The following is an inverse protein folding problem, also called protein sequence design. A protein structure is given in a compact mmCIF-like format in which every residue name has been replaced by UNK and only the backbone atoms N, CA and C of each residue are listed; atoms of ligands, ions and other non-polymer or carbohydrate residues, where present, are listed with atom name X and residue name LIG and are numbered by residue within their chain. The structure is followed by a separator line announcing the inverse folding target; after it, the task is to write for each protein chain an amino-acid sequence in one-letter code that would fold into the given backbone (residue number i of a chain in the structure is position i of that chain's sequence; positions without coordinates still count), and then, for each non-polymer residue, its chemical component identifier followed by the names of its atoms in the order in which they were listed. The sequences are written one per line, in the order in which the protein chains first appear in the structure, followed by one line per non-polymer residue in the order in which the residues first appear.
data_IF_219002553182
#
_entry.id   IF_219002553182
#
_cell.length_a   1.000
_cell.length_b   1.000
_cell.length_c   1.000
_cell.angle_alpha   90.00
_cell.angle_beta   90.00
_cell.angle_gamma   90.00
#
_symmetry.space_group_name_H-M   'P 1'
#
loop_
_entity.id
_entity.type
_entity.pdbx_description
1 polymer ?
#
# COMPACT_ATOMS: atom_id res chain seq x y z
N UNK A 1 -5.63 -10.71 -21.25
CA UNK A 1 -5.05 -9.62 -22.51
C UNK A 1 -4.09 -8.57 -22.15
N UNK A 2 -4.10 -7.92 -21.15
CA UNK A 2 -2.97 -6.79 -20.58
C UNK A 2 -2.15 -7.15 -19.70
N UNK A 3 -2.43 -8.01 -19.13
CA UNK A 3 -1.29 -8.66 -17.79
C UNK A 3 -0.01 -9.25 -18.69
N UNK A 4 -0.81 -9.80 -20.25
CA UNK A 4 0.49 -10.57 -20.51
C UNK A 4 1.41 -9.91 -21.80
N UNK A 5 0.53 -8.81 -22.01
CA UNK A 5 1.73 -7.55 -22.65
C UNK A 5 2.67 -7.20 -21.94
N UNK A 6 2.12 -6.63 -20.40
CA UNK A 6 2.90 -5.88 -19.47
C UNK A 6 4.09 -6.82 -18.83
N UNK A 7 3.82 -8.35 -19.12
CA UNK A 7 4.75 -9.20 -18.66
C UNK A 7 5.56 -9.27 -19.88
N UNK A 8 5.29 -9.22 -21.29
CA UNK A 8 6.44 -9.39 -22.38
C UNK A 8 7.30 -8.40 -22.10
N UNK A 9 6.49 -6.69 -21.37
CA UNK A 9 7.54 -5.55 -21.25
C UNK A 9 8.37 -5.35 -20.20
N UNK A 10 8.12 -6.48 -19.42
CA UNK A 10 8.61 -6.57 -17.97
C UNK A 10 10.18 -7.45 -18.36
N UNK A 11 9.90 -8.71 -18.97
CA UNK A 11 10.80 -9.78 -19.48
C UNK A 11 11.82 -9.16 -20.67
N UNK A 12 11.59 -8.67 -21.72
CA UNK A 12 12.61 -7.58 -22.02
C UNK A 12 13.11 -6.90 -21.48
N UNK A 13 12.34 -5.93 -20.70
CA UNK A 13 12.97 -4.67 -19.79
C UNK A 13 14.61 -5.73 -19.00
N UNK A 14 14.08 -6.53 -18.18
CA UNK A 14 14.89 -7.56 -17.60
C UNK A 14 16.01 -7.96 -18.15
N UNK A 15 15.60 -8.68 -19.34
CA UNK A 15 17.02 -9.07 -20.56
C UNK A 15 17.67 -7.58 -20.93
N UNK A 16 17.15 -6.36 -20.92
CA UNK A 16 18.27 -4.89 -21.59
C UNK A 16 18.71 -5.00 -20.86
N UNK A 17 18.53 -4.99 -19.17
CA UNK A 17 19.48 -4.49 -18.13
C UNK A 17 20.03 -5.37 -17.99
N UNK A 18 20.02 -6.68 -17.92
CA UNK A 18 20.92 -8.09 -17.74
C UNK A 18 22.06 -8.04 -18.90
N UNK A 19 22.17 -7.63 -20.28
CA UNK A 19 23.18 -7.68 -21.12
C UNK A 19 23.41 -5.89 -21.83
N UNK A 20 23.25 -5.69 -21.63
CA UNK A 20 23.49 -3.82 -22.06
C UNK A 20 23.82 -2.61 -21.14
N UNK A 21 23.18 -2.78 -19.51
CA UNK A 21 23.44 -1.55 -18.86
C UNK A 21 24.78 -1.35 -17.90
N UNK A 22 25.73 -2.78 -17.95
CA UNK A 22 27.23 -2.53 -18.06
C UNK A 22 27.93 -1.90 -19.29
N UNK A 23 27.61 -1.95 -20.44
CA UNK A 23 28.21 -1.24 -21.27
C UNK A 23 27.13 -0.07 -22.10
N UNK A 24 26.28 0.02 -21.83
CA UNK A 24 25.41 1.10 -22.08
C UNK A 24 26.07 2.28 -22.11
N UNK A 25 25.98 3.43 -22.67
CA UNK A 25 26.00 5.08 -22.44
C UNK A 25 24.64 5.96 -21.36
N UNK A 26 25.33 6.73 -21.33
CA UNK A 26 24.11 7.45 -20.06
C UNK A 26 23.04 7.63 -20.66
N UNK A 27 22.60 8.35 -21.51
CA UNK A 27 21.29 8.48 -22.44
C UNK A 27 20.47 6.87 -22.68
N UNK A 28 21.18 5.58 -22.98
CA UNK A 28 20.61 4.56 -23.24
C UNK A 28 20.21 4.11 -21.46
N UNK A 29 21.39 4.25 -20.69
CA UNK A 29 20.69 3.98 -19.21
C UNK A 29 19.53 4.56 -18.80
N UNK A 30 19.33 6.02 -19.32
CA UNK A 30 18.24 7.15 -18.88
C UNK A 30 16.87 6.20 -19.36
N UNK A 31 16.67 6.18 -20.95
CA UNK A 31 15.75 5.60 -21.35
C UNK A 31 15.86 4.59 -21.10
N UNK A 32 16.29 3.26 -20.63
CA UNK A 32 15.78 2.29 -19.60
C UNK A 32 15.28 2.33 -18.49
N UNK A 33 15.76 3.67 -17.73
CA UNK A 33 15.14 3.95 -16.67
C UNK A 33 13.85 4.34 -17.04
N UNK A 34 13.43 4.87 -17.61
CA UNK A 34 12.05 5.60 -18.03
C UNK A 34 11.13 5.09 -18.33
N UNK A 35 11.63 3.87 -19.49
CA UNK A 35 10.81 2.54 -19.74
C UNK A 35 10.12 1.80 -18.61
N UNK A 36 11.32 1.28 -18.07
CA UNK A 36 11.24 1.10 -16.38
C UNK A 36 9.75 1.39 -15.35
N UNK A 37 9.87 2.99 -15.37
CA UNK A 37 9.38 3.38 -14.67
C UNK A 37 7.79 3.51 -15.10
N UNK A 38 7.47 4.19 -16.36
CA UNK A 38 6.66 3.94 -17.07
C UNK A 38 5.76 2.87 -17.40
N UNK A 39 6.46 1.34 -17.35
CA UNK A 39 5.86 0.41 -17.45
C UNK A 39 5.06 0.13 -15.90
N UNK A 40 6.22 0.35 -15.17
CA UNK A 40 5.61 0.43 -13.73
C UNK A 40 4.31 0.88 -13.33
N UNK A 41 4.13 2.14 -14.01
CA UNK A 41 3.21 3.09 -14.31
C UNK A 41 1.90 2.19 -14.66
N UNK A 42 2.23 2.01 -15.70
CA UNK A 42 0.73 1.05 -16.22
C UNK A 42 0.19 0.09 -15.82
N UNK A 43 0.90 -0.99 -15.25
CA UNK A 43 1.01 -2.27 -14.37
C UNK A 43 0.13 -1.52 -13.33
N UNK A 44 0.51 -0.54 -12.34
CA UNK A 44 -0.36 0.04 -11.22
C UNK A 44 -1.81 -0.17 -11.34
N UNK A 45 -1.45 0.99 -12.55
CA UNK A 45 -2.83 1.86 -13.10
C UNK A 45 -4.00 0.28 -13.38
N UNK A 46 -3.38 -0.60 -14.23
CA UNK A 46 -4.18 -1.43 -14.81
C UNK A 46 -4.64 -2.40 -13.36
N UNK A 47 -3.85 -2.38 -12.71
CA UNK A 47 -4.18 -3.47 -11.60
C UNK A 47 -5.50 -2.76 -10.70
N UNK A 48 -5.14 -1.60 -10.34
CA UNK A 48 -5.74 -0.61 -9.46
C UNK A 48 -7.09 -0.44 -10.00
N UNK A 49 -7.65 -0.35 -11.83
CA UNK A 49 -8.74 -0.63 -12.05
C UNK A 49 -9.07 -1.76 -12.29
N UNK A 50 -8.31 -2.72 -12.39
CA UNK A 50 -9.26 -4.60 -12.21
C UNK A 50 -9.91 -4.44 -10.66
N UNK A 51 -8.59 -4.07 -9.61
CA UNK A 51 -9.24 -4.24 -8.11
C UNK A 51 -10.08 -3.11 -7.53
N UNK A 52 -10.85 -2.34 -8.18
CA UNK A 52 -11.82 -1.23 -8.40
C UNK A 52 -12.73 -1.76 -8.84
N UNK A 53 -12.69 -2.35 -9.98
CA UNK A 53 -14.08 -3.26 -10.32
C UNK A 53 -14.38 -4.13 -9.96
N UNK A 54 -13.69 -5.09 -9.32
CA UNK A 54 -13.80 -6.36 -8.64
C UNK A 54 -14.34 -6.04 -7.04
N UNK A 55 -14.03 -4.83 -6.60
CA UNK A 55 -14.38 -4.90 -5.13
C UNK A 55 -16.07 -3.62 -5.63
N UNK A 56 -16.08 -3.12 -6.71
CA UNK A 56 -17.48 -2.75 -6.92
C UNK A 56 -18.64 -3.57 -7.44
N UNK A 57 -17.93 -4.88 -7.48
CA UNK A 57 -18.82 -5.67 -8.76
C UNK A 57 -19.15 -7.12 -8.15
N UNK A 58 -18.21 -7.87 -7.20
CA UNK A 58 -18.16 -8.89 -7.04
C UNK A 58 -18.66 -8.67 -5.13
N UNK A 59 -19.00 -10.28 -4.85
CA UNK A 59 -19.55 -10.39 -3.52
C UNK A 59 -18.28 -10.63 -2.63
N UNK A 60 -18.52 -9.63 -1.03
CA UNK A 60 -17.39 -9.98 -0.49
C UNK A 60 -17.13 -11.41 0.30
N UNK A 61 -15.71 -11.10 -0.50
CA UNK A 61 -14.82 -12.70 0.20
C UNK A 61 -15.29 -12.57 1.32
N UNK A 62 -15.22 -14.11 2.05
CA UNK A 62 -15.76 -14.53 3.23
C UNK A 62 -14.92 -13.77 4.28
N UNK A 63 -15.03 -13.31 5.56
CA UNK A 63 -14.61 -12.75 6.32
C UNK A 63 -13.47 -13.96 7.38
N UNK A 64 -12.44 -13.35 7.07
CA UNK A 64 -11.14 -14.01 8.15
C UNK A 64 -10.67 -13.35 9.40
N UNK A 65 -9.80 -14.31 10.46
CA UNK A 65 -9.11 -13.39 11.40
C UNK A 65 -8.37 -12.87 10.92
N UNK A 66 -7.92 -11.78 11.19
CA UNK A 66 -6.79 -10.99 10.12
C UNK A 66 -5.96 -10.59 11.38
N UNK A 67 -4.48 -10.92 11.78
CA UNK A 67 -3.93 -9.94 12.68
C UNK A 67 -3.42 -8.45 12.42
N UNK A 68 -3.20 -7.96 13.03
CA UNK A 68 -2.89 -6.68 12.78
C UNK A 68 -2.06 -6.14 13.36
N UNK A 69 -1.11 -6.66 14.16
CA UNK A 69 0.29 -6.70 14.63
C UNK A 69 1.08 -7.37 13.38
N UNK A 70 0.82 -8.53 12.85
CA UNK A 70 1.25 -9.02 11.68
C UNK A 70 1.53 -8.25 10.40
N UNK A 71 0.63 -7.40 9.94
CA UNK A 71 0.04 -6.65 9.24
C UNK A 71 1.35 -5.57 9.48
N UNK A 72 1.23 -5.12 10.96
CA UNK A 72 2.33 -4.07 10.98
C UNK A 72 3.92 -4.06 10.80
N UNK A 73 4.34 -5.21 11.01
CA UNK A 73 4.91 -6.04 10.98
C UNK A 73 6.05 -5.92 9.49
N UNK A 74 4.97 -6.28 8.69
CA UNK A 74 4.97 -6.42 7.21
C UNK A 74 5.10 -4.60 6.90
N UNK A 75 4.88 -4.25 7.27
CA UNK A 75 4.68 -2.30 6.41
C UNK A 75 6.30 -2.28 7.31
N UNK A 76 6.66 -2.84 8.85
CA UNK A 76 7.99 -1.98 9.66
C UNK A 76 9.27 -2.97 8.46
N UNK A 77 9.11 -3.69 7.66
CA UNK A 77 9.96 -4.43 6.91
C UNK A 77 10.20 -3.72 5.45
N UNK A 78 9.45 -3.12 5.29
CA UNK A 78 9.68 -1.37 4.18
C UNK A 78 10.86 -0.93 4.48
N UNK A 79 11.02 -0.62 5.80
CA UNK A 79 11.78 0.95 6.08
C UNK A 79 13.21 1.18 5.63
N UNK A 80 13.73 -0.36 5.60
CA UNK A 80 15.45 -0.46 4.78
C UNK A 80 15.09 0.01 3.31
N UNK A 81 14.48 -0.44 2.84
CA UNK A 81 14.15 -0.44 1.08
C UNK A 81 13.82 1.41 0.80
N UNK A 82 12.87 1.51 1.50
CA UNK A 82 12.21 2.82 1.91
C UNK A 82 13.13 4.15 1.75
N UNK A 83 14.14 4.03 3.57
CA UNK A 83 14.96 4.67 3.09
C UNK A 83 16.30 4.87 2.30
N UNK A 84 17.02 3.61 1.94
CA UNK A 84 17.69 3.67 0.42
C UNK A 84 17.28 4.38 -0.11
N UNK A 85 16.02 4.04 -1.07
CA UNK A 85 15.42 4.22 -2.17
C UNK A 85 14.35 5.65 -2.14
N UNK A 86 14.51 6.45 -1.42
CA UNK A 86 13.51 7.45 -1.09
C UNK A 86 14.41 8.44 0.01
N UNK A 87 15.16 8.26 0.78
CA UNK A 87 15.58 8.91 1.58
C UNK A 87 14.12 9.14 2.95
N UNK A 88 13.28 8.59 3.17
CA UNK A 88 12.39 8.79 3.79
C UNK A 88 12.46 8.03 4.81
N UNK A 89 12.40 8.06 6.16
CA UNK A 89 12.24 7.18 7.17
C UNK A 89 11.04 6.86 7.62
N UNK A 90 10.50 5.80 7.65
CA UNK A 90 9.30 4.85 8.10
C UNK A 90 9.65 4.01 9.36
N UNK A 91 8.59 3.99 10.53
CA UNK A 91 8.53 3.61 11.51
C UNK A 91 6.88 2.65 11.78
N UNK A 92 7.41 1.53 12.11
CA UNK A 92 6.11 0.50 12.51
C UNK A 92 6.00 0.30 13.58
N UNK A 93 4.89 0.80 14.93
CA UNK A 93 4.86 1.14 15.88
C UNK A 93 3.17 0.45 16.32
N UNK A 94 4.10 -0.81 17.46
CA UNK A 94 2.44 -1.48 18.07
C UNK A 94 1.71 -0.28 19.12
N UNK A 95 2.27 -0.14 19.40
CA UNK A 95 1.63 0.79 20.90
C UNK A 95 1.23 0.25 22.37
N UNK A 96 2.37 -1.17 22.10
CA UNK A 96 2.27 -1.77 23.33
C UNK A 96 1.17 -2.54 23.17
N UNK A 97 0.44 -2.86 21.97
CA UNK A 97 -0.72 -3.91 21.84
C UNK A 97 0.46 -5.16 20.94
N UNK A 98 0.10 -6.14 21.76
CA UNK A 98 0.88 -7.66 21.27
C UNK A 98 -0.17 -8.47 20.09
N UNK A 99 -1.27 -8.58 20.53
CA UNK A 99 -1.73 -9.22 20.03
C UNK A 99 -3.11 -8.69 19.39
N UNK A 100 -3.68 -8.49 18.42
CA UNK A 100 -5.12 -7.50 17.59
C UNK A 100 -5.76 -8.66 16.53
N UNK A 101 -6.91 -9.12 16.76
CA UNK A 101 -7.51 -9.58 15.77
C UNK A 101 -8.37 -8.80 15.45
N UNK A 102 -9.13 -8.81 14.21
CA UNK A 102 -10.30 -8.17 13.70
C UNK A 102 -10.74 -9.11 12.28
N UNK A 103 -12.14 -8.88 11.99
CA UNK A 103 -12.22 -9.76 10.71
C UNK A 103 -11.73 -9.08 10.09
N UNK A 104 -11.72 -9.52 8.77
CA UNK A 104 -11.55 -8.75 7.35
C UNK A 104 -10.86 -10.04 6.05
N UNK A 105 -10.77 -9.59 5.08
CA UNK A 105 -10.17 -10.03 3.86
C UNK A 105 -8.48 -9.91 4.05
N UNK A 106 -7.53 -10.87 4.10
CA UNK A 106 -6.40 -10.14 4.55
C UNK A 106 -5.88 -9.51 3.17
N UNK A 107 -5.98 -10.29 1.49
CA UNK A 107 -5.24 -9.63 0.87
C UNK A 107 -5.86 -7.98 0.24
N UNK A 108 -6.94 -7.74 1.04
CA UNK A 108 -7.95 -6.62 0.90
C UNK A 108 -7.26 -5.31 1.88
N UNK A 109 -7.07 -6.00 3.47
CA UNK A 109 -6.21 -5.26 4.00
C UNK A 109 -4.94 -5.29 3.66
N UNK A 110 -3.97 -6.10 3.28
CA UNK A 110 -2.36 -5.96 3.18
C UNK A 110 -2.47 -4.55 1.78
N UNK A 111 -3.19 -4.50 0.57
CA UNK A 111 -3.91 -3.64 -0.23
C UNK A 111 -3.99 -2.23 0.15
N UNK A 112 -5.01 -2.04 1.41
CA UNK A 112 -5.29 -1.15 2.05
C UNK A 112 -4.11 -0.23 2.28
N UNK A 113 -2.96 -0.90 3.16
CA UNK A 113 -2.01 -0.82 4.09
C UNK A 113 -0.88 -0.34 3.13
N UNK A 114 -0.68 -0.74 1.79
CA UNK A 114 -0.06 -0.23 1.01
C UNK A 114 -0.17 1.23 0.19
N UNK A 115 -1.63 1.17 -0.25
CA UNK A 115 -1.88 2.56 -0.61
C UNK A 115 -2.26 3.51 0.12
N UNK A 116 -2.29 3.28 1.45
CA UNK A 116 -2.30 4.61 2.39
C UNK A 116 -0.39 4.81 2.87
N UNK A 117 0.64 3.84 2.80
CA UNK A 117 2.25 4.03 2.75
C UNK A 117 2.45 4.53 1.53
N UNK A 118 1.79 4.04 0.02
CA UNK A 118 1.79 4.91 -0.96
C UNK A 118 1.44 6.33 -0.65
N UNK A 119 0.60 6.83 -0.56
CA UNK A 119 -0.05 8.02 -0.64
C UNK A 119 1.30 9.04 0.47
N UNK A 120 1.25 8.13 2.04
CA UNK A 120 2.04 9.19 2.74
C UNK A 120 3.47 9.54 2.01
N UNK A 121 4.76 8.06 1.81
CA UNK A 121 5.52 8.26 1.01
C UNK A 121 5.50 9.41 -0.50
N UNK A 122 4.60 9.85 -1.06
CA UNK A 122 4.07 10.61 -2.38
C UNK A 122 4.06 11.78 -1.62
N UNK A 123 3.55 12.14 -0.27
CA UNK A 123 3.34 13.52 -0.02
C UNK A 123 4.50 13.91 0.89
N UNK A 124 5.77 12.92 1.17
CA UNK A 124 6.92 13.66 1.80
C UNK A 124 8.15 13.98 0.70
N UNK A 125 9.14 14.96 1.32
CA UNK A 125 10.09 14.75 0.32
C UNK A 125 11.01 14.06 1.09
N UNK A 126 12.52 14.03 0.57
CA UNK A 126 13.78 13.55 0.66
C UNK A 126 13.98 14.27 2.62
N UNK A 127 14.27 13.42 3.51
CA UNK A 127 14.32 13.71 4.91
C UNK A 127 12.89 13.34 5.51
N UNK A 128 11.77 13.55 4.68
CA UNK A 128 10.34 12.79 5.48
C UNK A 128 10.40 11.88 6.25
N UNK A 129 9.29 11.43 6.76
CA UNK A 129 8.93 10.88 7.93
C UNK A 129 7.42 10.45 7.59
N UNK A 130 7.48 9.08 7.84
CA UNK A 130 6.12 8.24 7.92
C UNK A 130 5.61 7.49 9.18
N UNK A 131 5.20 7.50 9.92
CA UNK A 131 4.62 6.87 11.02
C UNK A 131 3.47 5.59 10.90
N UNK A 132 3.39 4.46 11.17
CA UNK A 132 2.75 3.41 10.99
C UNK A 132 2.07 3.40 12.18
N UNK A 133 1.00 3.23 13.02
CA UNK A 133 0.97 2.75 14.25
C UNK A 133 -0.55 2.06 14.77
N UNK A 134 -0.70 0.96 15.70
CA UNK A 134 -1.73 0.91 16.16
C UNK A 134 -2.26 1.37 17.71
N UNK A 135 -3.39 1.44 17.58
CA UNK A 135 -3.95 2.76 18.63
C UNK A 135 -5.17 2.01 19.24
N UNK A 136 -4.96 1.57 20.29
CA UNK A 136 -6.56 1.66 21.25
C UNK A 136 -7.38 2.30 21.00
N UNK A 137 -8.95 1.62 20.78
CA UNK A 137 -9.72 2.67 20.93
C UNK A 137 -11.06 1.98 21.63
N UNK A 138 -11.74 2.99 22.37
CA UNK A 138 -13.13 2.34 23.25
C UNK A 138 -13.67 1.13 22.31
N UNK A 139 -13.95 1.55 21.16
CA UNK A 139 -14.50 0.43 19.84
C UNK A 139 -14.08 -0.38 19.54
N UNK A 140 -12.19 -0.58 19.43
CA UNK A 140 -11.41 -1.20 18.34
C UNK A 140 -10.28 -0.80 18.48
N UNK A 141 -9.42 -1.14 17.27
CA UNK A 141 -7.98 -0.50 16.84
C UNK A 141 -7.93 0.60 16.15
N UNK A 142 -7.37 1.02 16.21
CA UNK A 142 -6.80 2.19 14.85
C UNK A 142 -5.55 1.78 14.42
N UNK A 143 -5.76 1.29 13.26
CA UNK A 143 -4.38 2.19 12.34
C UNK A 143 -4.66 2.72 11.88
N UNK A 144 -3.21 3.77 11.84
CA UNK A 144 -2.81 5.10 11.79
C UNK A 144 -1.80 5.04 10.91
N UNK A 145 -1.81 5.61 9.31
CA UNK A 145 -0.39 6.09 8.58
C UNK A 145 -0.17 7.47 8.71
N UNK A 146 0.54 7.77 9.17
CA UNK A 146 0.63 9.46 9.50
C UNK A 146 2.36 10.03 8.55
N UNK A 147 2.43 10.54 7.84
CA UNK A 147 2.95 11.52 7.08
C UNK A 147 3.86 12.98 7.56
N UNK A 148 4.88 13.26 7.49
CA UNK A 148 5.05 15.43 7.54
C UNK A 148 5.40 15.43 6.26
N UNK A 149 4.47 15.15 5.46
CA UNK A 149 4.54 15.93 4.05
C UNK A 149 3.58 17.06 3.60
N UNK A 150 3.23 17.38 2.60
CA UNK A 150 2.62 18.74 2.09
C UNK A 150 1.40 18.82 2.75
N UNK A 151 0.45 17.63 3.18
CA UNK A 151 -0.73 17.31 4.47
C UNK A 151 -1.76 17.82 2.83
N UNK A 152 -2.90 17.67 3.72
CA UNK A 152 -3.61 17.81 2.61
C UNK A 152 -4.44 18.66 1.93
N UNK A 153 -4.18 18.41 0.44
CA UNK A 153 -4.62 19.30 -0.53
C UNK A 153 -6.27 19.65 -0.24
N UNK A 154 -6.69 20.54 -0.54
CA UNK A 154 -7.51 21.01 -0.85
C UNK A 154 -8.55 20.61 -1.95
N UNK A 155 -9.98 19.66 -1.91
CA UNK A 155 -10.40 19.22 -3.05
C UNK A 155 -11.39 20.23 -3.58
N UNK A 156 -10.89 20.35 -4.71
CA UNK A 156 -11.57 21.32 -5.69
C UNK A 156 -12.55 20.60 -5.71
N UNK A 157 -14.25 20.51 -5.33
CA UNK A 157 -15.62 19.69 -5.89
C UNK A 157 -15.97 19.81 -7.35
N UNK A 158 -14.89 20.95 -8.38
CA UNK A 158 -15.93 20.54 -9.34
C UNK A 158 -14.79 19.94 -10.67
N UNK A 159 -13.59 19.65 -10.14
CA UNK A 159 -12.42 18.98 -10.79
C UNK A 159 -12.71 17.38 -10.87
N UNK A 160 -13.64 16.47 -10.00
CA UNK A 160 -13.88 15.01 -9.45
C UNK A 160 -14.33 14.46 -10.67
N UNK A 161 -14.55 14.74 -11.31
CA UNK A 161 -15.17 14.15 -12.35
C UNK A 161 -14.78 13.93 -13.72
N UNK A 162 -13.55 14.49 -14.11
CA UNK A 162 -12.47 14.84 -15.20
C UNK A 162 -10.94 14.57 -15.34
N UNK A 163 -10.79 14.48 -13.90
CA UNK A 163 -9.11 13.67 -13.81
C UNK A 163 -9.35 11.93 -12.98
N UNK A 164 -10.30 11.31 -13.11
CA UNK A 164 -10.50 10.05 -13.36
C UNK A 164 -8.93 8.92 -13.70
N UNK A 165 -8.22 9.52 -14.61
CA UNK A 165 -7.73 8.93 -15.42
C UNK A 165 -5.70 8.75 -14.71
N UNK A 166 -5.96 9.95 -13.64
CA UNK A 166 -4.51 10.72 -13.08
C UNK A 166 -4.40 9.74 -11.95
N UNK A 167 -3.60 7.82 -11.89
CA UNK A 167 -3.30 7.52 -11.00
C UNK A 167 -3.32 7.16 -9.34
N UNK A 168 -3.36 8.78 -9.29
CA UNK A 168 -3.03 9.15 -7.83
C UNK A 168 -4.22 8.95 -7.10
N UNK A 169 -5.73 8.90 -7.58
CA UNK A 169 -6.86 9.29 -7.13
C UNK A 169 -7.56 7.93 -6.70
N UNK A 170 -6.74 6.81 -7.52
CA UNK A 170 -8.25 5.70 -7.25
C UNK A 170 -7.58 4.67 -6.76
N UNK A 171 -6.14 4.70 -6.01
CA UNK A 171 -5.68 4.44 -4.86
C UNK A 171 -6.73 4.93 -3.52
N UNK A 172 -7.08 6.21 -3.41
CA UNK A 172 -7.57 6.46 -1.87
C UNK A 172 -9.51 5.91 -2.16
N UNK A 173 -9.41 5.57 -3.45
CA UNK A 173 -11.12 5.19 -3.71
C UNK A 173 -11.17 3.58 -3.76
N UNK A 174 -10.01 2.69 -3.67
CA UNK A 174 -10.04 1.53 -3.70
C UNK A 174 -9.63 1.71 -2.15
N UNK A 175 -9.03 1.97 -1.24
CA UNK A 175 -8.89 2.51 0.45
C UNK A 175 -10.45 2.62 1.21
N UNK A 176 -11.25 3.50 0.79
CA UNK A 176 -12.50 3.29 0.85
C UNK A 176 -13.83 2.14 0.84
N UNK A 177 -13.79 1.85 -0.24
CA UNK A 177 -14.07 0.99 -1.16
C UNK A 177 -14.15 0.00 -0.36
N UNK A 178 -12.80 -1.01 0.11
CA UNK A 178 -12.32 -2.07 1.12
C UNK A 178 -13.09 -1.78 2.33
N UNK A 179 -12.87 -0.22 3.00
CA UNK A 179 -13.11 0.02 4.28
C UNK A 179 -15.07 -0.13 4.39
N UNK A 180 -15.40 0.13 3.37
CA UNK A 180 -16.91 -0.10 3.62
C UNK A 180 -17.54 -1.29 3.32
N UNK A 181 -16.51 -1.82 2.65
CA UNK A 181 -17.19 -3.55 2.42
C UNK A 181 -16.88 -4.37 3.14
N UNK A 182 -16.05 -3.75 4.28
CA UNK A 182 -15.79 -4.82 5.58
C UNK A 182 -16.28 -3.88 6.83
N UNK A 183 -16.83 -2.92 6.31
CA UNK A 183 -17.36 -2.46 7.54
C UNK A 183 -16.35 -1.36 8.42
N UNK A 184 -15.31 -1.22 8.28
CA UNK A 184 -13.95 -0.75 8.61
C UNK A 184 -14.54 1.03 8.35
N UNK A 185 -13.77 1.63 9.58
CA UNK A 185 -14.16 3.49 9.35
C UNK A 185 -12.61 3.92 8.45
N UNK A 186 -12.54 4.62 7.65
CA UNK A 186 -11.27 5.54 7.02
C UNK A 186 -11.88 7.13 7.31
N UNK A 187 -10.79 7.53 7.85
CA UNK A 187 -10.71 9.13 7.98
C UNK A 187 -8.93 9.67 7.68
N UNK A 188 -9.43 10.71 7.06
CA UNK A 188 -7.92 11.12 6.61
C UNK A 188 -8.24 12.82 7.50
N UNK A 189 -7.36 13.68 8.34
CA UNK A 189 -7.37 14.59 8.96
C UNK A 189 -5.73 15.06 8.50
N UNK A 190 -5.92 16.78 8.91
CA UNK A 190 -4.34 17.04 9.17
C UNK A 190 -3.69 17.29 10.37
N UNK A 191 -2.42 16.17 10.28
CA UNK A 191 -1.65 16.42 11.38
C UNK A 191 -1.09 17.17 11.95
N UNK A 192 -0.89 17.55 13.22
CA UNK A 192 -0.33 18.46 14.40
C UNK A 192 0.72 18.94 14.07
N UNK A 193 0.92 19.87 13.75
CA UNK A 193 2.54 20.11 13.11
C UNK A 193 3.05 19.55 11.33
N UNK A 194 2.02 19.88 10.79
CA UNK A 194 2.14 19.21 8.95
C UNK A 194 1.69 17.88 8.61
N UNK A 195 1.94 17.94 8.02
CA UNK A 195 1.21 16.32 6.89
C UNK A 195 0.00 16.13 6.88
N UNK A 196 -0.21 14.55 6.77
CA UNK A 196 -1.70 13.88 6.53
C UNK A 196 -1.87 12.71 7.64
N UNK A 197 -2.53 12.62 8.61
CA UNK A 197 -2.85 11.25 9.08
C UNK A 197 -4.01 10.58 8.56
N UNK A 198 -4.27 9.27 7.87
CA UNK A 198 -4.92 8.41 7.62
C UNK A 198 -4.89 7.82 8.49
N UNK A 199 -6.15 7.47 9.13
CA UNK A 199 -6.93 6.48 9.88
C UNK A 199 -7.78 5.56 9.45
N UNK A 200 -7.45 4.23 9.90
CA UNK A 200 -8.71 3.23 9.72
C UNK A 200 -8.91 2.91 11.15
N UNK A 201 -10.24 2.57 11.51
CA UNK A 201 -10.53 1.89 12.48
C UNK A 201 -11.46 0.69 12.14
N UNK A 202 -10.96 -0.05 13.06
CA UNK A 202 -11.68 -1.89 13.11
C UNK A 202 -12.01 -2.10 14.05
N UNK A 203 -13.57 -2.89 14.00
CA UNK A 203 -14.27 -2.94 15.32
C UNK A 203 -13.55 -4.06 15.60
N UNK A 204 -13.43 -4.77 16.97
CA UNK A 204 -12.25 -6.04 17.68
C UNK A 204 -13.33 -7.01 17.20
N UNK A 205 -12.95 -7.87 16.70
CA UNK A 205 -13.91 -9.09 16.60
C UNK A 205 -14.56 -9.84 17.80
N UNK A 206 -15.37 -10.30 17.90
CA UNK A 206 -15.96 -10.89 19.06
C UNK A 206 -15.23 -12.08 19.53
N UNK A 207 -15.56 -12.46 20.37
CA UNK A 207 -14.17 -13.52 20.83
C UNK A 207 -14.83 -15.04 20.62
N UNK A 208 -16.23 -15.12 20.06
CA UNK A 208 -17.03 -16.42 19.33
C UNK A 208 -16.42 -16.30 17.74
N UNK A 209 -15.96 -15.06 17.00
CA UNK A 209 -15.73 -14.81 15.73
C UNK A 209 -13.95 -15.17 15.64
N UNK A 210 -13.43 -15.44 16.28
CA UNK A 210 -12.08 -16.19 16.70
C UNK A 210 -11.92 -17.61 17.20
N UNK A 211 -11.60 -18.65 16.00
CA UNK A 211 -11.39 -19.76 15.95
C UNK A 211 -10.09 -20.15 17.67
N UNK A 212 -10.64 -20.87 18.20
CA UNK A 212 -10.16 -21.40 19.48
C UNK A 212 -8.01 -20.91 19.61
N UNK A 213 -8.15 -21.90 17.99
CA UNK A 213 -6.57 -22.21 17.64
C UNK A 213 -6.94 -20.73 16.63
N UNK A 214 -6.45 -19.88 16.17
CA UNK A 214 -5.62 -19.05 15.51
C UNK A 214 -4.54 -19.71 14.99
N UNK A 215 -4.83 -21.04 14.74
CA UNK A 215 -3.81 -21.01 13.33
C UNK A 215 -3.39 -20.50 12.62
N UNK A 216 -2.26 -19.41 12.95
CA UNK A 216 -1.01 -18.78 11.88
C UNK A 216 -0.75 -19.78 10.79
N UNK A 217 -1.57 -19.62 9.58
CA UNK A 217 -1.24 -20.25 8.33
C UNK A 217 0.24 -20.43 8.45
N UNK A 218 0.16 -21.88 7.74
CA UNK A 218 1.70 -22.52 7.53
C UNK A 218 2.80 -21.64 7.51
N UNK A 219 3.84 -21.99 7.78
CA UNK A 219 4.57 -20.82 7.38
C UNK A 219 5.10 -20.04 6.29
N UNK A 220 4.79 -21.59 5.30
CA UNK A 220 4.87 -21.63 3.54
C UNK A 220 3.92 -20.68 3.45
N UNK A 221 2.74 -20.43 3.49
CA UNK A 221 1.78 -19.86 2.69
C UNK A 221 2.03 -18.12 3.57
N UNK A 222 2.09 -17.78 4.64
CA UNK A 222 2.72 -16.43 4.94
C UNK A 222 4.14 -16.40 4.63
N UNK A 223 5.36 -17.24 4.18
CA UNK A 223 6.42 -16.60 3.26
C UNK A 223 5.76 -16.18 1.98
N UNK A 224 5.03 -16.51 1.79
CA UNK A 224 4.27 -16.45 0.13
C UNK A 224 3.65 -15.13 -0.02
N UNK A 225 2.98 -14.77 1.06
CA UNK A 225 2.32 -13.85 1.45
C UNK A 225 3.53 -12.45 1.73
N UNK A 226 4.04 -12.93 2.18
CA UNK A 226 5.33 -11.72 2.86
C UNK A 226 5.79 -11.63 1.63
N UNK A 227 6.66 -12.64 0.45
CA UNK A 227 7.03 -12.09 -0.41
C UNK A 227 5.84 -11.41 -1.69
N UNK A 228 5.12 -11.80 -1.55
CA UNK A 228 3.73 -11.02 -2.92
C UNK A 228 3.86 -9.81 -2.51
N UNK A 229 3.61 -9.52 -0.89
CA UNK A 229 3.68 -7.98 0.23
C UNK A 229 4.76 -6.96 -0.14
N UNK A 230 5.83 -7.95 0.10
CA UNK A 230 7.29 -7.56 -0.54
C UNK A 230 7.54 -7.03 -1.40
N UNK A 231 7.39 -7.58 -2.97
CA UNK A 231 6.94 -7.36 -4.53
C UNK A 231 6.28 -6.14 -4.42
N UNK A 232 5.11 -6.30 -4.07
CA UNK A 232 4.04 -5.06 -4.23
C UNK A 232 4.50 -3.88 -3.91
N UNK A 233 5.22 -3.75 -2.51
CA UNK A 233 5.76 -2.77 -2.02
C UNK A 233 7.21 -2.24 -2.77
N UNK A 234 7.91 -2.99 -3.41
CA UNK A 234 8.70 -2.81 -4.29
C UNK A 234 8.33 -2.03 -5.73
N UNK A 235 7.61 -2.50 -6.08
CA UNK A 235 6.88 -1.57 -7.66
C UNK A 235 6.47 -0.11 -6.37
N UNK A 236 6.12 -0.22 -5.98
CA UNK A 236 5.26 1.23 -5.05
C UNK A 236 6.61 2.26 -4.91
N UNK A 237 7.57 1.60 -4.06
CA UNK A 237 9.17 2.21 -3.64
C UNK A 237 9.78 2.78 -5.24
N UNK A 238 9.17 1.78 -6.50
CA UNK A 238 10.36 2.25 -7.63
C UNK A 238 9.61 3.32 -8.24
N UNK A 239 7.88 3.61 -8.05
CA UNK A 239 7.21 4.51 -9.03
C UNK A 239 7.67 6.31 -8.35
N UNK A 240 7.63 6.08 -6.69
CA UNK A 240 8.30 7.53 -5.88
C UNK A 240 9.50 7.56 -6.15
N UNK A 241 11.10 6.79 -6.64
CA UNK A 241 11.72 7.65 -7.24
C UNK A 241 11.77 8.54 -7.82
N UNK A 242 12.46 9.83 -7.31
CA UNK A 242 12.51 11.31 -7.84
C UNK A 242 13.68 10.90 -8.73
N UNK A 243 14.34 11.79 -10.26
CA UNK A 243 15.34 11.89 -10.18
C UNK A 243 16.09 12.91 -9.95
#
# INVERSE_FOLDING_TARGET
MCFHALGIIDQNREYLQMHLLASADLPTRQALSDIQIESARLDRTVRNAITFYQLENEELSELQPLDLCGLLEKAGRLAPDIQRSLEITLTAESGGIEHCAVMGVPDEAEQLLLHLISNALRACDAGGRVWVSLKQKKTGVALRVEDNGCGLMEEDPIENNRRFLSGAKLGLRICRLICRRAGWKLTLTARPGGGTRAQVVFPLASCEDIPPEMELHSDEENDIRVARFASRAAQEILLLRRY
#
